data_IF_278524797855
#
_entry.id   IF_278524797855
#
_cell.length_a   1.000
_cell.length_b   1.000
_cell.length_c   1.000
_cell.angle_alpha   90.00
_cell.angle_beta   90.00
_cell.angle_gamma   90.00
#
_symmetry.space_group_name_H-M   'P 1'
#
loop_
_entity.id
_entity.type
_entity.pdbx_description
1 polymer ?
#
# COMPACT_ATOMS: atom_id res chain seq x y z
N UNK A 1 31.41 -27.05 -15.43
CA UNK A 1 30.29 -24.99 -15.57
C UNK A 1 30.46 -24.75 -14.12
N UNK A 2 31.71 -24.23 -13.36
CA UNK A 2 31.29 -23.88 -11.65
C UNK A 2 29.78 -23.14 -11.87
N UNK A 3 29.09 -23.94 -10.93
CA UNK A 3 28.06 -22.55 -10.45
C UNK A 3 28.47 -20.93 -10.10
N UNK A 4 28.30 -19.80 -10.47
CA UNK A 4 28.01 -18.59 -9.93
C UNK A 4 28.20 -18.67 -8.40
N UNK A 5 29.28 -18.35 -7.81
CA UNK A 5 29.07 -18.12 -5.98
C UNK A 5 27.59 -17.09 -6.03
N UNK A 6 27.24 -17.10 -4.96
CA UNK A 6 26.65 -16.23 -4.59
C UNK A 6 27.64 -14.91 -3.74
N UNK A 7 27.35 -13.86 -4.70
CA UNK A 7 27.79 -12.71 -4.12
C UNK A 7 27.24 -12.58 -3.40
N UNK A 8 27.95 -11.99 -2.15
CA UNK A 8 27.67 -11.32 -0.63
C UNK A 8 27.86 -10.13 -0.86
N UNK A 9 26.90 -9.43 -0.23
CA UNK A 9 27.14 -7.93 -0.16
C UNK A 9 27.98 -8.11 1.03
N UNK A 10 29.08 -7.40 1.28
CA UNK A 10 29.63 -7.08 2.24
C UNK A 10 29.82 -5.31 3.06
N UNK A 11 29.44 -4.73 2.33
CA UNK A 11 29.72 -3.44 2.23
C UNK A 11 28.65 -2.61 1.96
N UNK A 12 27.56 -3.12 0.56
CA UNK A 12 26.52 -2.63 0.60
C UNK A 12 24.86 -3.02 1.24
N UNK A 13 24.59 -2.16 1.09
CA UNK A 13 22.95 -2.90 1.52
C UNK A 13 21.32 -2.62 0.81
N UNK A 14 20.72 -3.16 0.69
CA UNK A 14 19.60 -3.50 -0.03
C UNK A 14 19.16 -2.05 0.62
N UNK A 15 17.82 -2.02 -0.70
CA UNK A 15 16.56 -1.01 -1.17
C UNK A 15 15.48 -2.02 0.38
N UNK A 16 14.82 -0.98 1.04
CA UNK A 16 13.83 -1.43 1.48
C UNK A 16 13.00 -2.62 0.79
N UNK A 17 12.28 -3.46 1.23
CA UNK A 17 11.09 -3.52 0.33
C UNK A 17 9.91 -3.32 -0.47
N UNK A 18 9.66 -3.68 -1.15
CA UNK A 18 8.51 -2.51 -1.91
C UNK A 18 7.13 -2.43 -1.70
N UNK A 19 6.84 -3.75 -1.38
CA UNK A 19 5.56 -4.36 -0.75
C UNK A 19 4.53 -3.41 0.10
N UNK A 20 5.33 -2.70 1.00
CA UNK A 20 4.40 -1.99 2.23
C UNK A 20 4.04 -0.78 1.75
N UNK A 21 5.11 0.03 1.16
CA UNK A 21 5.08 1.55 0.51
C UNK A 21 4.13 0.89 -0.69
N UNK A 22 4.11 0.33 -1.40
CA UNK A 22 3.29 0.34 -2.31
C UNK A 22 1.71 -0.29 -2.32
N UNK A 23 1.67 -1.25 -1.23
CA UNK A 23 0.37 -1.41 -0.31
C UNK A 23 -0.38 -0.40 0.05
N UNK A 24 0.46 0.63 1.00
CA UNK A 24 -0.07 1.68 0.98
C UNK A 24 -1.35 2.82 0.64
N UNK A 25 -0.60 2.84 -0.73
CA UNK A 25 -1.23 3.85 -1.94
C UNK A 25 -2.10 2.53 -2.47
N UNK A 26 -2.33 1.53 -2.52
CA UNK A 26 -3.29 0.62 -3.04
C UNK A 26 -4.71 0.72 -2.53
N UNK A 27 -4.48 0.61 -0.80
CA UNK A 27 -5.15 0.98 0.13
C UNK A 27 -6.13 2.00 -0.34
N UNK A 28 -5.49 3.09 -0.18
CA UNK A 28 -6.02 4.66 -0.33
C UNK A 28 -6.54 4.40 -1.61
N UNK A 29 -6.11 4.57 -2.63
CA UNK A 29 -6.70 3.86 -4.16
C UNK A 29 -7.97 2.88 -4.05
N UNK A 30 -8.29 1.82 -3.74
CA UNK A 30 -9.28 1.19 -3.69
C UNK A 30 -9.70 0.35 -2.27
N UNK A 31 -9.85 1.33 -1.27
CA UNK A 31 -10.51 1.37 0.20
C UNK A 31 -10.79 2.51 0.03
N UNK A 32 -9.94 3.56 0.94
CA UNK A 32 -9.98 4.73 1.05
C UNK A 32 -11.34 5.81 0.21
N UNK A 33 -10.72 5.75 -1.34
CA UNK A 33 -11.17 6.76 -1.32
C UNK A 33 -12.82 6.31 -2.17
N UNK A 34 -13.09 5.29 -2.72
CA UNK A 34 -14.43 4.57 -3.05
C UNK A 34 -15.29 4.29 -1.90
N UNK A 35 -14.77 4.34 -0.72
CA UNK A 35 -15.51 4.23 0.50
C UNK A 35 -16.32 5.54 0.68
N UNK A 36 -15.38 6.12 1.29
CA UNK A 36 -15.66 7.14 1.42
C UNK A 36 -15.98 8.40 0.87
N UNK A 37 -16.32 7.89 -0.46
CA UNK A 37 -17.02 8.83 -1.69
C UNK A 37 -18.71 7.89 -1.45
N UNK A 38 -18.81 6.95 -1.30
CA UNK A 38 -19.93 5.84 -1.26
C UNK A 38 -20.48 6.64 -0.50
N UNK A 39 -20.08 6.43 0.79
CA UNK A 39 -20.57 7.30 2.34
C UNK A 39 -21.31 8.86 2.02
N UNK A 40 -20.46 9.25 1.45
CA UNK A 40 -20.82 10.53 0.89
C UNK A 40 -21.92 10.84 -0.10
N UNK A 41 -22.31 10.09 -0.89
CA UNK A 41 -23.14 9.59 -1.61
C UNK A 41 -24.65 9.44 -1.30
N UNK A 42 -24.43 8.35 -0.38
CA UNK A 42 -25.33 8.12 1.03
C UNK A 42 -25.71 9.08 1.30
N UNK A 43 -25.00 10.12 1.95
CA UNK A 43 -25.58 10.89 3.38
C UNK A 43 -26.40 12.31 1.80
N UNK A 44 -25.44 12.60 0.92
CA UNK A 44 -26.33 13.43 0.08
C UNK A 44 -27.76 13.17 -0.58
N UNK A 45 -27.53 11.83 -1.02
CA UNK A 45 -29.15 11.29 -1.05
C UNK A 45 -30.01 11.28 0.17
N UNK A 46 -30.26 11.39 1.45
CA UNK A 46 -30.52 11.35 2.82
C UNK A 46 -31.13 13.43 3.18
N UNK A 47 -30.35 14.10 1.95
CA UNK A 47 -30.65 15.47 2.28
C UNK A 47 -30.63 16.32 3.94
N UNK A 48 -29.84 15.40 4.64
CA UNK A 48 -29.53 16.17 6.09
C UNK A 48 -28.30 16.84 5.97
N UNK A 49 -28.77 18.21 6.31
CA UNK A 49 -27.44 19.10 6.01
C UNK A 49 -26.53 19.08 7.29
N UNK A 50 -26.99 18.69 8.32
CA UNK A 50 -26.18 18.52 9.86
C UNK A 50 -25.27 16.81 9.32
N UNK A 51 -25.85 16.42 9.05
CA UNK A 51 -25.08 14.32 8.61
C UNK A 51 -24.00 15.07 7.42
N UNK A 52 -24.37 15.64 6.45
CA UNK A 52 -23.57 16.02 5.35
C UNK A 52 -22.26 16.84 5.99
N UNK A 53 -22.67 17.75 6.80
CA UNK A 53 -21.50 18.42 7.96
C UNK A 53 -20.60 17.50 8.26
N UNK A 54 -20.96 17.26 9.34
CA UNK A 54 -20.39 16.02 9.74
C UNK A 54 -19.51 15.40 9.45
N UNK A 55 -20.03 14.40 8.01
CA UNK A 55 -19.02 14.11 7.25
C UNK A 55 -17.95 14.73 6.45
N UNK A 56 -18.49 16.08 5.93
CA UNK A 56 -17.57 16.95 5.32
C UNK A 56 -16.20 17.29 6.18
N UNK A 57 -16.34 17.40 7.61
CA UNK A 57 -15.41 17.82 8.43
C UNK A 57 -14.39 16.61 8.69
N UNK A 58 -14.94 15.29 8.87
CA UNK A 58 -14.08 14.07 8.54
C UNK A 58 -13.49 13.93 7.57
N UNK A 59 -14.02 13.85 6.24
CA UNK A 59 -13.24 13.85 5.13
C UNK A 59 -11.87 15.02 4.88
N UNK A 60 -12.46 16.24 5.66
CA UNK A 60 -10.97 16.95 5.62
C UNK A 60 -10.16 16.84 6.25
N UNK A 61 -10.38 16.24 7.90
CA UNK A 61 -9.23 15.60 8.64
C UNK A 61 -9.25 13.72 8.16
N UNK A 62 -9.73 13.05 7.28
CA UNK A 62 -9.40 12.42 6.62
C UNK A 62 -7.84 12.34 5.45
N UNK A 63 -8.09 13.42 4.64
CA UNK A 63 -7.15 13.67 3.59
C UNK A 63 -6.09 13.95 4.25
N UNK A 64 -6.01 14.81 5.75
CA UNK A 64 -4.75 15.05 6.06
C UNK A 64 -4.07 14.35 6.74
N UNK A 65 -4.75 13.52 7.22
CA UNK A 65 -4.03 12.56 8.01
C UNK A 65 -3.52 11.12 7.01
N UNK A 66 -4.47 11.13 5.82
CA UNK A 66 -4.16 10.13 4.87
C UNK A 66 -2.51 10.56 4.03
N UNK A 67 -2.62 11.71 3.95
CA UNK A 67 -1.64 12.24 3.02
C UNK A 67 -0.02 12.22 4.22
N UNK A 68 -0.62 11.97 5.12
CA UNK A 68 0.85 11.67 6.04
C UNK A 68 1.31 10.23 5.31
N UNK A 69 0.62 9.31 5.54
CA UNK A 69 1.25 7.89 4.92
C UNK A 69 1.98 8.27 3.27
N UNK A 70 1.81 9.08 2.76
CA UNK A 70 2.11 9.63 1.13
C UNK A 70 3.46 10.26 1.58
N UNK A 71 3.88 11.39 2.60
CA UNK A 71 5.15 11.47 3.07
C UNK A 71 6.11 10.47 3.29
N UNK A 72 5.95 9.51 3.91
CA UNK A 72 6.61 8.05 3.85
C UNK A 72 7.05 7.93 2.58
N UNK A 73 6.45 7.34 1.51
CA UNK A 73 6.78 7.30 0.53
C UNK A 73 7.57 7.99 -0.42
N UNK A 74 7.05 9.41 -0.12
CA UNK A 74 8.13 10.72 -0.36
C UNK A 74 9.70 10.50 0.07
N UNK A 75 9.66 10.16 1.45
CA UNK A 75 10.88 9.86 1.89
C UNK A 75 11.40 8.85 1.11
N UNK A 76 10.85 7.78 0.70
CA UNK A 76 11.28 6.39 0.46
C UNK A 76 12.36 6.74 -0.80
N UNK A 77 11.87 7.52 -1.70
CA UNK A 77 12.36 7.91 -2.78
C UNK A 77 13.25 8.78 -2.36
N UNK A 78 13.46 9.61 -1.32
CA UNK A 78 14.74 10.53 -1.37
C UNK A 78 15.39 9.77 -0.90
N UNK A 79 15.37 8.91 0.17
CA UNK A 79 16.34 7.61 0.88
C UNK A 79 17.09 6.86 -0.70
N UNK A 80 16.12 6.99 -2.14
CA UNK A 80 16.80 6.17 -3.07
C UNK A 80 17.69 6.67 -4.31
N UNK A 81 17.18 8.20 -3.93
CA UNK A 81 17.97 8.93 -4.58
C UNK A 81 19.58 9.39 -3.91
N UNK A 82 19.84 9.49 -2.79
CA UNK A 82 20.90 9.86 -1.98
C UNK A 82 21.37 8.78 -2.03
N UNK A 83 20.90 7.25 -2.16
CA UNK A 83 21.79 5.88 -2.15
C UNK A 83 22.09 5.90 -3.84
N UNK A 84 21.88 6.38 -4.98
CA UNK A 84 22.29 6.35 -6.16
C UNK A 84 23.57 7.21 -5.85
N UNK A 85 23.63 7.69 -5.27
CA UNK A 85 24.60 9.25 -5.22
C UNK A 85 26.05 8.18 -4.66
N UNK A 86 25.57 7.20 -3.40
CA UNK A 86 26.72 6.97 -2.87
C UNK A 86 27.15 6.01 -3.84
N UNK A 87 26.53 5.10 -4.59
CA UNK A 87 26.87 4.40 -5.69
C UNK A 87 27.65 4.58 -7.07
N UNK A 88 27.27 5.79 -7.68
CA UNK A 88 27.65 6.60 -8.66
C UNK A 88 29.53 7.15 -7.80
N UNK A 89 29.36 7.49 -6.78
CA UNK A 89 30.77 8.17 -5.93
C UNK A 89 31.43 7.16 -6.21
N UNK A 90 31.02 5.81 -5.69
CA UNK A 90 31.76 4.57 -5.33
C UNK A 90 32.20 4.10 -7.30
N UNK A 91 31.76 3.84 -8.33
CA UNK A 91 32.12 3.71 -9.27
C UNK A 91 33.18 4.91 -10.12
N UNK A 92 33.02 5.85 -9.64
CA UNK A 92 33.68 7.18 -9.88
C UNK A 92 35.33 6.95 -8.88
N UNK A 93 35.46 5.90 -7.98
CA UNK A 93 36.72 6.32 -6.78
C UNK A 93 36.30 7.50 -6.38
N UNK A 94 35.33 8.22 -6.01
CA UNK A 94 35.33 9.33 -4.80
C UNK A 94 34.69 9.10 -3.62
N UNK A 95 35.18 9.47 -2.45
CA UNK A 95 34.61 9.15 -1.17
C UNK A 95 33.58 9.22 -0.84
N UNK A 96 32.85 8.16 0.05
CA UNK A 96 31.77 8.07 0.21
C UNK A 96 31.08 8.70 1.92
N UNK A 97 31.82 9.22 2.43
CA UNK A 97 31.44 9.58 3.64
C UNK A 97 30.49 10.12 3.82
N UNK A 98 30.45 11.95 3.11
CA UNK A 98 29.82 12.56 3.13
C UNK A 98 27.83 12.21 2.80
N UNK A 99 27.95 11.68 1.64
CA UNK A 99 27.09 10.83 1.07
C UNK A 99 26.40 9.92 1.84
N UNK A 100 27.02 9.00 2.41
CA UNK A 100 26.82 8.10 3.62
C UNK A 100 25.55 8.89 4.79
N UNK A 101 26.33 9.82 5.61
CA UNK A 101 25.65 10.54 6.07
C UNK A 101 24.07 10.86 5.46
N UNK A 102 23.79 11.86 4.26
CA UNK A 102 22.79 12.42 4.07
C UNK A 102 21.80 11.04 3.49
N UNK A 103 22.53 9.76 3.18
CA UNK A 103 21.30 8.33 3.24
C UNK A 103 21.07 8.21 4.77
N UNK A 104 22.11 8.62 5.69
CA UNK A 104 21.73 7.70 7.24
C UNK A 104 20.66 9.27 7.50
N UNK A 105 20.73 10.59 7.37
CA UNK A 105 20.42 12.00 7.83
C UNK A 105 18.20 11.71 7.16
N UNK A 106 18.07 11.00 5.82
CA UNK A 106 17.06 10.64 5.44
C UNK A 106 16.03 9.79 6.05
N UNK A 107 17.04 8.21 6.26
CA UNK A 107 16.23 6.87 7.00
C UNK A 107 16.29 7.37 8.38
N UNK A 108 16.54 8.46 9.19
CA UNK A 108 15.84 8.93 9.91
C UNK A 108 14.88 9.82 10.19
N UNK A 109 14.57 10.58 9.01
CA UNK A 109 13.46 11.33 9.10
C UNK A 109 12.65 10.26 8.75
N UNK A 110 12.91 9.26 8.24
CA UNK A 110 11.74 8.70 7.42
C UNK A 110 11.14 7.30 8.70
N UNK A 111 11.87 7.40 9.55
CA UNK A 111 11.43 6.85 11.02
C UNK A 111 10.67 7.76 11.61
N UNK A 112 10.96 8.60 11.77
CA UNK A 112 9.46 10.14 12.55
C UNK A 112 8.60 10.00 11.40
N UNK A 113 8.65 10.37 10.39
CA UNK A 113 7.45 10.42 9.32
C UNK A 113 6.75 9.15 9.63
N UNK A 114 7.35 8.43 9.71
CA UNK A 114 6.46 6.66 9.75
C UNK A 114 5.56 6.89 11.16
N UNK A 115 6.02 7.55 12.12
CA UNK A 115 5.32 7.62 13.64
C UNK A 115 4.62 9.06 13.33
N UNK A 116 4.74 9.27 12.41
CA UNK A 116 3.84 10.35 12.66
C UNK A 116 2.30 9.96 11.98
N UNK A 117 2.68 9.21 10.80
CA UNK A 117 1.32 8.57 9.90
C UNK A 117 0.96 7.62 10.55
N UNK A 118 1.51 6.55 11.46
CA UNK A 118 0.63 5.94 12.35
C UNK A 118 0.10 6.72 13.81
N UNK A 119 0.65 7.68 14.12
CA UNK A 119 -0.27 8.49 14.54
C UNK A 119 -1.47 8.99 14.01
N UNK A 120 -1.51 9.60 12.54
CA UNK A 120 -2.29 9.85 11.77
C UNK A 120 -3.48 8.92 11.35
N UNK A 121 -3.16 8.22 11.18
CA UNK A 121 -4.31 6.59 11.09
C UNK A 121 -5.16 6.14 12.32
N UNK A 122 -3.82 6.56 13.59
CA UNK A 122 -5.24 6.70 14.95
C UNK A 122 -6.02 7.88 15.02
N UNK A 123 -5.65 9.01 14.49
CA UNK A 123 -6.65 10.48 14.25
C UNK A 123 -7.59 10.02 13.72
N UNK A 124 -7.74 9.57 12.00
CA UNK A 124 -7.92 9.23 10.78
C UNK A 124 -9.38 8.09 11.44
N UNK A 125 -8.99 7.12 12.27
CA UNK A 125 -9.94 6.39 12.86
C UNK A 125 -11.21 6.42 13.84
N UNK A 126 -10.44 7.06 15.00
CA UNK A 126 -11.42 7.85 15.94
C UNK A 126 -12.65 8.61 15.54
N UNK A 127 -11.76 9.55 14.23
CA UNK A 127 -12.58 10.54 13.56
C UNK A 127 -13.57 10.11 12.91
N UNK A 128 -13.27 9.16 12.06
CA UNK A 128 -14.51 8.18 11.41
C UNK A 128 -15.55 7.40 12.52
N UNK A 129 -15.14 6.51 12.99
CA UNK A 129 -16.03 6.32 14.22
C UNK A 129 -16.21 7.01 15.10
N UNK A 130 -16.16 8.44 15.41
CA UNK A 130 -17.00 9.41 15.76
C UNK A 130 -18.18 9.94 14.72
N UNK A 131 -17.75 10.39 13.91
CA UNK A 131 -18.87 10.54 12.62
C UNK A 131 -19.74 9.75 12.60
N UNK A 132 -19.56 8.09 12.29
CA UNK A 132 -20.57 7.34 12.19
C UNK A 132 -21.12 7.63 13.08
N UNK A 133 -20.93 7.18 14.70
CA UNK A 133 -21.49 7.19 15.64
C UNK A 133 -22.62 8.30 15.93
N UNK A 134 -22.05 9.60 15.66
CA UNK A 134 -23.06 10.76 15.38
C UNK A 134 -23.85 10.70 14.39
N UNK A 135 -23.76 10.26 13.56
CA UNK A 135 -24.86 10.58 12.37
C UNK A 135 -25.91 9.15 12.25
N UNK A 136 -25.52 8.23 13.41
CA UNK A 136 -26.16 7.13 13.27
C UNK A 136 -27.18 7.45 14.41
N UNK A 137 -27.17 8.03 15.74
CA UNK A 137 -27.55 8.57 16.68
C UNK A 137 -28.79 9.46 16.03
N UNK A 138 -28.19 11.13 14.68
CA UNK A 138 -29.09 11.65 14.40
C UNK A 138 -29.90 10.89 13.32
N UNK A 139 -30.04 10.10 13.16
CA UNK A 139 -30.75 9.05 12.06
C UNK A 139 -31.71 8.54 12.36
N UNK A 140 -31.19 7.82 13.59
CA UNK A 140 -32.23 7.15 14.51
C UNK A 140 -33.16 8.20 15.39
N UNK A 141 -33.06 9.32 15.76
CA UNK A 141 -33.62 10.22 16.83
C UNK A 141 -34.84 10.90 15.87
N UNK A 142 -34.05 11.25 14.53
CA UNK A 142 -35.12 11.58 13.19
C UNK A 142 -36.20 11.01 12.39
N UNK A 143 -35.71 9.88 12.31
CA UNK A 143 -36.43 8.87 11.87
C UNK A 143 -37.62 8.11 12.87
N UNK A 144 -39.09 7.29 12.19
CA UNK A 144 -39.90 7.01 13.08
C UNK A 144 -39.00 5.50 12.89
N UNK A 145 -39.16 4.78 14.15
CA UNK A 145 -38.52 3.60 14.83
C UNK A 145 -39.24 2.40 13.60
N UNK A 146 -37.93 2.16 12.43
CA UNK A 146 -38.41 1.14 11.31
C UNK A 146 -38.16 2.25 10.12
N UNK A 147 -38.00 3.26 9.42
CA UNK A 147 -37.40 3.32 8.43
C UNK A 147 -35.95 3.40 8.54
N UNK A 148 -35.59 2.54 7.53
CA UNK A 148 -33.79 2.81 7.08
C UNK A 148 -33.43 3.72 6.47
N UNK A 149 -32.60 4.51 6.95
CA UNK A 149 -32.10 5.41 6.02
C UNK A 149 -30.58 5.00 5.43
N UNK A 150 -30.63 5.62 4.27
CA UNK A 150 -29.80 4.97 3.12
C UNK A 150 -28.74 4.89 3.68
N UNK A 151 -27.70 5.79 5.06
CA UNK A 151 -26.58 5.63 5.70
C UNK A 151 -26.80 4.17 6.71
N UNK A 152 -27.81 3.64 7.33
CA UNK A 152 -27.90 2.56 7.79
C UNK A 152 -27.48 1.14 7.11
N UNK A 153 -27.39 1.50 5.93
CA UNK A 153 -28.00 0.19 5.23
C UNK A 153 -26.52 -0.86 5.21
N UNK A 154 -26.63 -2.23 4.85
CA UNK A 154 -25.71 -2.77 5.35
C UNK A 154 -24.63 -2.67 5.02
N UNK A 155 -24.38 -2.23 2.90
CA UNK A 155 -23.65 -2.36 2.61
C UNK A 155 -23.04 -1.02 3.16
N UNK A 156 -23.55 0.25 3.25
CA UNK A 156 -22.70 1.18 4.15
C UNK A 156 -21.81 1.08 5.70
N UNK A 157 -22.71 0.32 6.43
CA UNK A 157 -21.60 -0.70 7.46
C UNK A 157 -20.86 -1.19 7.20
N UNK A 158 -20.97 -2.02 6.22
CA UNK A 158 -19.93 -2.82 5.13
C UNK A 158 -18.97 -2.07 5.05
N UNK A 159 -19.03 -1.14 4.39
CA UNK A 159 -18.04 0.30 3.84
C UNK A 159 -17.31 0.85 4.86
N UNK A 160 -18.07 1.07 5.78
CA UNK A 160 -17.19 1.97 7.27
C UNK A 160 -16.40 0.37 7.79
N UNK A 161 -16.52 -0.61 7.65
CA UNK A 161 -15.81 -1.86 8.32
C UNK A 161 -15.11 -1.72 7.45
N UNK A 162 -15.21 -1.52 5.96
CA UNK A 162 -13.61 -2.16 5.02
C UNK A 162 -12.94 -0.92 5.31
N UNK A 163 -13.08 0.39 5.58
CA UNK A 163 -12.07 1.69 6.07
C UNK A 163 -11.35 1.13 7.07
N UNK A 164 -12.38 0.89 8.45
CA UNK A 164 -11.32 0.56 9.53
C UNK A 164 -10.40 -0.78 9.61
N UNK A 165 -11.09 -1.30 8.69
CA UNK A 165 -9.55 -2.79 8.20
C UNK A 165 -8.50 -2.13 7.55
N UNK A 166 -8.93 -1.54 7.04
CA UNK A 166 -7.58 -0.65 5.90
C UNK A 166 -6.89 0.35 6.76
N UNK A 167 -7.75 1.06 8.00
CA UNK A 167 -6.90 1.77 8.22
C UNK A 167 -5.71 0.72 9.50
N UNK A 168 -6.10 -0.28 10.22
CA UNK A 168 -5.33 -1.21 10.58
C UNK A 168 -4.21 -2.24 9.92
N UNK A 169 -5.16 -2.33 8.24
CA UNK A 169 -3.71 -2.95 7.56
C UNK A 169 -2.55 -1.73 7.34
N UNK A 170 -3.15 -0.32 6.55
CA UNK A 170 -1.90 0.37 7.05
C UNK A 170 -0.89 0.89 7.90
N UNK A 171 -1.73 0.54 9.57
CA UNK A 171 -0.87 0.51 10.70
C UNK A 171 0.26 -0.78 10.39
N UNK A 172 -0.14 -1.88 10.29
CA UNK A 172 1.12 -2.77 10.12
C UNK A 172 2.14 -2.49 8.86
N UNK A 173 1.38 -1.77 8.04
CA UNK A 173 2.52 -1.85 6.51
C UNK A 173 3.69 -0.55 7.32
N UNK A 174 3.28 0.57 7.84
CA UNK A 174 3.45 1.62 8.22
C UNK A 174 4.76 1.53 9.35
N UNK A 175 4.22 0.20 10.09
CA UNK A 175 5.33 -0.70 11.24
C UNK A 175 6.30 -1.40 10.40
N UNK A 176 6.11 -1.79 8.85
CA UNK A 176 7.24 -2.46 8.59
C UNK A 176 7.94 -1.66 8.19
N UNK A 177 7.69 -0.33 7.15
CA UNK A 177 8.30 0.83 6.86
C UNK A 177 9.37 1.31 7.89
N UNK A 178 8.61 1.48 9.29
CA UNK A 178 9.75 1.85 10.34
C UNK A 178 10.62 1.28 10.25
N UNK A 179 10.51 -0.10 10.18
CA UNK A 179 11.60 -1.25 10.60
C UNK A 179 12.78 -1.01 9.42
N UNK A 180 12.25 -1.06 8.46
CA UNK A 180 12.97 -0.68 7.04
C UNK A 180 14.14 0.10 7.30
N UNK A 181 13.49 1.40 7.67
CA UNK A 181 13.94 2.72 7.88
C UNK A 181 14.91 3.00 8.95
N UNK A 182 14.96 2.03 10.17
CA UNK A 182 15.47 2.09 10.98
C UNK A 182 17.15 1.37 11.03
N UNK A 183 16.48 -0.03 10.29
CA UNK A 183 17.86 -0.87 9.82
C UNK A 183 18.48 -0.42 9.13
N UNK A 184 17.89 0.62 7.67
CA UNK A 184 18.90 1.48 6.97
C UNK A 184 19.67 1.89 7.66
N UNK A 185 18.98 3.20 8.58
CA UNK A 185 19.52 4.20 9.26
C UNK A 185 20.97 3.53 10.31
N UNK A 186 20.31 2.48 10.74
CA UNK A 186 21.59 1.80 12.19
C UNK A 186 22.84 1.32 11.04
N UNK A 187 22.36 0.47 9.43
CA UNK A 187 23.32 0.21 8.84
C UNK A 187 24.48 1.36 7.89
N UNK A 188 23.83 2.57 7.80
CA UNK A 188 24.73 3.59 7.15
C UNK A 188 25.10 4.79 8.46
N UNK A 189 24.97 4.56 9.30
CA UNK A 189 25.81 4.83 10.63
C UNK A 189 27.07 4.86 10.63
N UNK A 190 27.69 4.05 10.39
CA UNK A 190 29.47 3.69 10.24
C UNK A 190 29.76 4.51 8.75
N UNK A 191 29.80 5.61 8.85
CA UNK A 191 29.99 6.45 7.71
C UNK A 191 31.34 6.05 7.24
N UNK A 192 32.47 5.56 7.67
CA UNK A 192 33.84 5.15 6.97
C UNK A 192 33.68 3.72 6.75
N UNK A 193 32.88 2.81 6.93
CA UNK A 193 32.35 1.28 6.60
C UNK A 193 32.61 0.83 4.58
N UNK A 194 31.90 1.79 4.68
CA UNK A 194 32.40 1.43 3.06
C UNK A 194 33.97 1.44 2.40
N UNK A 195 34.10 3.14 2.49
CA UNK A 195 35.34 3.62 2.13
C UNK A 195 36.44 2.69 2.42
N UNK A 196 36.92 2.27 3.89
CA UNK A 196 37.37 0.98 4.52
C UNK A 196 37.32 -0.24 3.98
N UNK A 197 36.65 -0.35 3.43
CA UNK A 197 36.57 -2.03 2.58
C UNK A 197 35.46 -1.71 0.95
N UNK A 198 36.36 -1.34 0.05
CA UNK A 198 35.55 -0.82 -0.75
C UNK A 198 35.00 -1.86 -1.85
N UNK A 199 33.29 -2.17 -2.41
CA UNK A 199 32.86 -2.90 -2.74
C UNK A 199 33.51 -3.33 -4.40
N UNK A 200 33.38 -4.70 -4.50
CA UNK A 200 33.65 -5.27 -5.93
C UNK A 200 33.23 -4.37 -6.63
N UNK A 201 33.12 -4.04 -8.15
CA UNK A 201 32.20 -3.33 -9.45
C UNK A 201 30.92 -4.32 -9.34
N UNK A 202 31.01 -5.36 -9.51
CA UNK A 202 30.26 -6.69 -9.37
C UNK A 202 29.03 -6.33 -8.65
N UNK A 203 29.41 -6.00 -7.01
CA UNK A 203 28.47 -5.71 -6.02
C UNK A 203 27.95 -4.17 -6.22
N UNK A 204 28.70 -3.45 -7.19
CA UNK A 204 28.12 -2.06 -7.21
C UNK A 204 26.90 -2.23 -8.09
N UNK A 205 27.09 -2.58 -9.15
CA UNK A 205 26.34 -2.89 -10.36
C UNK A 205 25.15 -3.59 -9.54
N UNK A 206 25.38 -4.29 -9.12
CA UNK A 206 24.22 -5.42 -8.79
C UNK A 206 23.32 -4.38 -7.91
N UNK A 207 24.08 -3.75 -6.95
CA UNK A 207 23.45 -2.21 -6.12
C UNK A 207 22.65 -1.51 -6.72
N UNK A 208 22.80 -1.00 -7.91
CA UNK A 208 22.59 0.20 -8.80
C UNK A 208 21.14 -0.68 -9.15
N UNK A 209 20.91 -1.88 -9.48
CA UNK A 209 20.26 -2.28 -10.47
C UNK A 209 18.64 -2.43 -9.50
N UNK A 210 19.40 -2.81 -8.16
CA UNK A 210 18.38 -3.28 -7.04
C UNK A 210 17.48 -1.94 -6.73
N UNK A 211 18.40 -0.77 -6.14
CA UNK A 211 17.80 0.46 -5.69
C UNK A 211 16.92 1.28 -7.06
N UNK A 212 17.63 1.11 -8.49
CA UNK A 212 16.75 1.05 -9.51
C UNK A 212 15.72 0.76 -9.59
N UNK A 213 15.63 -0.58 -9.27
CA UNK A 213 14.48 -1.05 -9.41
C UNK A 213 13.40 -0.53 -8.57
N UNK A 214 13.93 -0.49 -7.20
CA UNK A 214 12.95 0.13 -5.88
C UNK A 214 12.66 1.41 -6.32
N UNK A 215 13.60 2.56 -6.75
CA UNK A 215 13.18 4.12 -7.47
C UNK A 215 12.05 3.65 -8.81
N UNK A 216 12.44 2.84 -9.47
CA UNK A 216 11.81 3.41 -10.52
C UNK A 216 9.38 3.00 -10.27
N UNK A 217 10.16 1.89 -9.34
CA UNK A 217 8.14 1.66 -8.72
C UNK A 217 8.27 2.84 -7.61
N UNK A 218 8.47 3.11 -6.60
CA UNK A 218 8.19 4.30 -6.09
C UNK A 218 8.29 5.92 -6.62
N UNK A 219 9.08 6.25 -7.79
CA UNK A 219 9.19 7.65 -7.82
C UNK A 219 7.51 8.20 -8.63
N UNK A 220 7.17 9.04 -8.03
CA UNK A 220 5.70 9.99 -7.98
C UNK A 220 4.67 9.40 -7.76
N UNK A 221 5.01 8.26 -6.89
CA UNK A 221 3.85 7.24 -6.55
C UNK A 221 3.40 8.15 -5.06
N UNK A 222 4.23 9.06 -4.43
CA UNK A 222 3.59 10.05 -3.30
C UNK A 222 2.81 10.85 -3.45
N UNK A 223 3.12 11.67 -4.95
CA UNK A 223 2.07 12.70 -5.93
C UNK A 223 0.93 12.12 -6.00
N UNK A 224 0.67 10.98 -6.63
CA UNK A 224 -0.60 10.15 -7.17
C UNK A 224 -1.34 10.41 -6.10
N UNK A 225 -0.61 9.71 -5.07
CA UNK A 225 -1.14 9.64 -3.33
C UNK A 225 -1.78 10.83 -2.56
N UNK A 226 -1.33 12.06 -2.82
CA UNK A 226 -1.51 13.27 -2.55
C UNK A 226 -3.11 13.95 -3.75
N UNK A 227 -2.53 13.50 -4.71
CA UNK A 227 -4.25 13.31 -5.49
C UNK A 227 -5.04 12.54 -4.84
N UNK A 228 -5.02 11.51 -4.60
CA UNK A 228 -6.40 10.80 -3.55
C UNK A 228 -6.53 11.03 -2.59
N UNK A 229 -5.87 11.40 -2.03
CA UNK A 229 -6.46 13.27 -0.79
C UNK A 229 -7.14 13.86 -1.00
N UNK A 230 -7.02 14.17 -1.71
CA UNK A 230 -7.41 15.85 -2.61
C UNK A 230 -9.00 15.11 -2.96
N UNK A 231 -8.86 14.30 -3.26
CA UNK A 231 -10.47 13.65 -4.00
C UNK A 231 -11.09 13.35 -3.14
N UNK A 232 -10.32 12.82 -1.73
CA UNK A 232 -11.26 12.55 -0.63
C UNK A 232 -12.47 13.16 0.26
N UNK A 233 -11.45 14.26 -0.23
CA UNK A 233 -12.04 15.65 0.00
C UNK A 233 -12.62 16.28 -1.17
N UNK A 234 -12.25 16.63 -2.48
CA UNK A 234 -13.30 17.08 -3.36
C UNK A 234 -13.36 16.42 -4.75
N UNK A 235 -14.14 15.10 -4.56
CA UNK A 235 -14.37 14.39 -5.64
C UNK A 235 -14.18 15.39 -7.03
N UNK A 236 -13.61 14.86 -7.65
CA UNK A 236 -13.44 15.61 -9.10
C UNK A 236 -15.33 15.32 -9.67
N UNK A 237 -15.99 16.49 -10.19
CA UNK A 237 -17.31 16.83 -10.60
C UNK A 237 -17.19 16.01 -11.84
N UNK A 238 -17.76 14.53 -11.94
CA UNK A 238 -18.10 13.97 -12.50
C UNK A 238 -18.71 14.66 -13.82
N UNK A 239 -18.48 15.53 -14.50
CA UNK A 239 -18.94 15.69 -16.02
C UNK A 239 -18.79 14.39 -16.61
N UNK A 240 -19.93 13.62 -17.41
CA UNK A 240 -19.72 12.32 -17.99
C UNK A 240 -18.45 13.12 -19.09
N UNK A 241 -17.37 11.61 -19.72
CA UNK A 241 -17.03 12.64 -20.70
C UNK A 241 -17.91 13.13 -21.81
N UNK A 242 -18.12 13.99 -22.39
CA UNK A 242 -19.08 14.46 -24.05
C UNK A 242 -18.09 14.04 -24.74
N UNK A 243 -19.42 12.56 -24.95
CA UNK A 243 -19.01 11.83 -26.30
C UNK A 243 -18.24 12.75 -27.62
N UNK A 244 -18.66 13.79 -27.50
CA UNK A 244 -18.06 14.80 -28.94
C UNK A 244 -16.86 14.61 -29.05
N UNK A 245 -15.94 15.08 -27.60
CA UNK A 245 -14.59 15.09 -27.56
C UNK A 245 -13.42 13.92 -27.56
N UNK A 246 -13.35 13.80 -29.37
CA UNK A 246 -11.64 13.01 -29.63
C UNK A 246 -10.89 13.95 -29.25
N UNK A 247 -10.32 13.52 -27.87
CA UNK A 247 -9.06 13.92 -27.16
C UNK A 247 -8.53 12.33 -27.63
N UNK A 248 -7.34 12.16 -28.85
CA UNK A 248 -6.21 11.34 -28.65
C UNK A 248 -5.51 11.62 -27.73
N UNK A 249 -5.62 11.64 -26.81
CA UNK A 249 -4.18 11.04 -25.08
C UNK A 249 -3.97 9.65 -25.42
N UNK A 250 -2.91 9.80 -25.83
CA UNK A 250 -2.24 7.93 -25.49
C UNK A 250 -2.30 8.51 -24.31
N UNK A 251 -3.00 7.96 -23.13
CA UNK A 251 -3.40 7.55 -21.76
C UNK A 251 -2.25 6.16 -21.60
N UNK A 252 -0.89 6.45 -22.09
CA UNK A 252 0.19 5.61 -21.46
C UNK A 252 -0.44 4.97 -19.78
N UNK A 253 -1.29 3.69 -19.63
CA UNK A 253 -1.58 3.10 -18.15
C UNK A 253 -0.27 3.47 -17.40
N UNK A 254 -0.73 4.09 -16.52
CA UNK A 254 0.57 4.04 -15.30
C UNK A 254 1.41 3.38 -15.00
N UNK A 255 2.82 3.23 -15.83
CA UNK A 255 4.00 2.13 -15.56
C UNK A 255 3.68 1.23 -14.51
N UNK A 256 3.25 1.55 -13.25
CA UNK A 256 3.74 0.89 -12.37
C UNK A 256 2.44 -0.52 -12.21
N UNK A 257 1.68 0.00 -12.98
CA UNK A 257 0.27 -1.72 -13.60
C UNK A 257 0.91 -2.64 -13.74
N UNK A 258 1.61 -2.31 -14.94
CA UNK A 258 2.43 -3.19 -16.04
C UNK A 258 3.70 -3.41 -15.14
N UNK A 259 4.24 -3.25 -14.05
CA UNK A 259 5.57 -3.64 -13.74
C UNK A 259 5.29 -4.42 -12.26
N UNK A 260 4.09 -4.46 -11.45
CA UNK A 260 3.81 -5.37 -10.39
C UNK A 260 3.03 -6.69 -11.66
N UNK A 261 2.64 -6.38 -12.04
CA UNK A 261 2.03 -8.18 -12.93
C UNK A 261 3.54 -8.99 -13.72
N UNK A 262 4.49 -8.48 -13.43
CA UNK A 262 6.02 -8.69 -13.79
C UNK A 262 6.20 -9.51 -12.23
N UNK A 263 6.09 -8.64 -11.38
CA UNK A 263 6.71 -9.21 -9.92
C UNK A 263 6.02 -10.18 -9.59
N UNK A 264 4.46 -9.87 -9.36
CA UNK A 264 3.99 -11.61 -8.71
C UNK A 264 4.13 -13.04 -9.62
N UNK A 265 4.66 -12.76 -10.84
CA UNK A 265 5.30 -13.52 -11.80
C UNK A 265 6.49 -14.30 -11.17
N UNK A 266 7.38 -13.41 -10.91
CA UNK A 266 9.01 -13.32 -10.73
C UNK A 266 8.83 -14.12 -9.20
N UNK A 267 8.14 -13.86 -8.24
CA UNK A 267 8.06 -14.57 -7.30
C UNK A 267 7.59 -16.27 -7.41
N UNK A 268 6.56 -16.12 -8.04
CA UNK A 268 6.01 -17.53 -8.48
C UNK A 268 6.69 -18.29 -8.86
N UNK A 269 7.95 -18.13 -9.79
CA UNK A 269 9.27 -18.99 -10.32
C UNK A 269 10.13 -19.61 -9.13
N UNK A 270 10.06 -18.54 -8.40
CA UNK A 270 11.38 -18.80 -7.29
C UNK A 270 10.92 -19.36 -6.17
N UNK A 271 10.13 -19.48 -6.23
CA UNK A 271 9.06 -20.58 -5.11
C UNK A 271 8.91 -22.49 -5.07
N UNK A 272 9.12 -22.52 -6.67
CA UNK A 272 9.32 -23.35 -7.06
C UNK A 272 10.13 -24.42 -7.41
N UNK A 273 11.45 -23.93 -6.94
CA UNK A 273 13.05 -24.77 -7.16
C UNK A 273 13.05 -25.28 -5.81
N UNK A 274 12.77 -25.74 -5.33
CA UNK A 274 13.39 -26.69 -3.91
C UNK A 274 12.33 -27.61 -3.26
N UNK A 275 11.98 -28.03 -3.51
CA UNK A 275 11.31 -29.31 -2.68
C UNK A 275 11.98 -30.78 -3.92
N UNK A 276 13.05 -31.13 -3.26
CA UNK A 276 13.28 -32.84 -2.93
C UNK A 276 12.45 -33.42 -2.07
N UNK A 277 11.59 -33.88 -1.98
CA UNK A 277 10.78 -34.94 -1.00
C UNK A 277 11.52 -36.17 -0.43
N UNK A 278 11.82 -36.25 0.75
CA UNK A 278 12.22 -37.28 1.74
C UNK A 278 11.35 -37.43 2.49
N UNK A 279 10.13 -38.20 2.14
CA UNK A 279 9.58 -39.10 3.19
C UNK A 279 10.46 -40.16 4.29
N UNK A 280 10.07 -39.01 5.89
CA UNK A 280 10.28 -39.49 6.51
C UNK A 280 9.93 -38.61 7.74
N UNK A 281 8.75 -38.72 8.58
CA UNK A 281 8.31 -37.88 9.73
C UNK A 281 7.21 -38.56 10.59
N UNK A 282 7.35 -39.09 11.44
CA UNK A 282 6.65 -39.92 12.99
C UNK A 282 5.75 -38.47 12.99
N UNK A 283 4.39 -38.85 13.28
CA UNK A 283 3.40 -38.09 13.69
C UNK A 283 3.46 -37.51 15.05
N UNK A 284 3.83 -36.41 14.99
CA UNK A 284 3.94 -35.51 16.45
C UNK A 284 2.30 -35.06 16.62
N UNK A 285 1.12 -35.31 17.04
CA UNK A 285 0.35 -34.53 17.37
C UNK A 285 0.46 -32.80 18.48
N UNK A 286 0.76 -32.00 17.98
CA UNK A 286 0.77 -30.70 18.23
C UNK A 286 -0.55 -30.07 18.26
N UNK A 287 -1.06 -28.88 19.14
CA UNK A 287 -1.79 -28.09 18.41
C UNK A 287 -1.85 -27.02 17.25
N UNK A 288 -2.45 -27.26 16.06
CA UNK A 288 -2.61 -26.63 14.84
C UNK A 288 -2.13 -25.10 14.28
N UNK A 289 -1.46 -24.56 14.15
CA UNK A 289 -0.55 -22.55 14.30
C UNK A 289 -2.14 -22.17 14.02
N UNK A 290 -2.60 -21.04 14.71
CA UNK A 290 -3.18 -20.10 14.43
C UNK A 290 -3.31 -19.35 12.98
N UNK A 291 -3.83 -20.03 11.94
CA UNK A 291 -4.22 -19.38 10.72
C UNK A 291 -4.71 -17.65 10.83
N UNK A 292 -4.05 -17.03 10.45
CA UNK A 292 -4.21 -15.18 10.75
C UNK A 292 -5.46 -14.99 9.69
N UNK A 293 -5.90 -14.12 10.33
CA UNK A 293 -7.49 -13.46 10.80
C UNK A 293 -7.84 -13.53 9.01
N UNK A 294 -7.10 -12.60 8.75
CA UNK A 294 -7.10 -12.20 6.89
C UNK A 294 -7.00 -13.50 5.73
N UNK A 295 -6.25 -14.49 6.72
CA UNK A 295 -6.25 -15.65 5.61
C UNK A 295 -7.79 -16.84 5.45
N UNK A 296 -8.56 -16.08 6.84
CA UNK A 296 -9.83 -16.74 6.62
C UNK A 296 -10.56 -15.94 5.90
N UNK A 297 -10.66 -14.41 5.60
CA UNK A 297 -11.50 -13.98 5.24
C UNK A 297 -11.28 -14.31 3.67
N UNK A 298 -10.43 -13.99 2.83
CA UNK A 298 -9.60 -14.62 1.60
C UNK A 298 -10.54 -15.87 1.56
N UNK A 299 -9.98 -17.33 2.52
CA UNK A 299 -10.86 -18.37 1.95
C UNK A 299 -12.15 -18.34 1.65
N UNK A 300 -12.80 -17.18 2.43
CA UNK A 300 -14.28 -17.37 2.61
C UNK A 300 -14.94 -16.48 1.40
N UNK A 301 -14.12 -15.96 0.64
CA UNK A 301 -14.69 -15.20 -0.83
C UNK A 301 -14.38 -15.98 -1.84
N UNK A 302 -13.43 -16.91 -1.93
CA UNK A 302 -13.39 -17.92 -2.56
C UNK A 302 -14.30 -19.11 -2.72
N UNK A 303 -14.44 -19.52 -1.83
CA UNK A 303 -15.51 -20.32 -1.39
C UNK A 303 -16.76 -19.96 -2.17
N UNK A 304 -17.07 -18.67 -1.91
CA UNK A 304 -18.82 -18.06 -2.84
C UNK A 304 -18.51 -18.11 -4.13
N UNK A 305 -17.48 -18.00 -4.58
CA UNK A 305 -17.64 -17.86 -6.10
C UNK A 305 -17.46 -19.24 -7.09
N UNK A 306 -17.18 -20.33 -6.62
CA UNK A 306 -16.99 -21.23 -6.56
C UNK A 306 -18.13 -22.05 -7.21
N UNK A 307 -19.61 -21.49 -6.20
CA UNK A 307 -21.09 -21.99 -7.05
C UNK A 307 -21.68 -21.78 -7.81
N UNK A 308 -21.17 -21.00 -9.05
CA UNK A 308 -21.99 -20.34 -10.47
C UNK A 308 -21.93 -20.34 -11.56
N UNK A 309 -20.94 -21.98 -11.56
CA UNK A 309 -20.78 -22.72 -12.83
C UNK A 309 -21.60 -24.40 -12.77
N UNK A 310 -23.03 -23.94 -13.13
CA UNK A 310 -23.77 -25.34 -13.81
C UNK A 310 -25.05 -25.05 -14.02
N UNK A 311 -24.80 -24.45 -15.34
CA UNK A 311 -26.66 -24.18 -15.75
C UNK A 311 -25.92 -24.99 -17.70
N UNK A 312 -26.15 -25.81 -17.71
CA UNK A 312 -26.68 -26.44 -19.25
C UNK A 312 -27.32 -26.18 -19.96
N UNK A 313 -26.87 -25.82 -21.17
CA UNK A 313 -27.83 -25.46 -22.48
C UNK A 313 -28.73 -26.67 -22.88
N UNK A 314 -29.80 -26.82 -22.77
CA UNK A 314 -29.92 -28.11 -24.10
C UNK A 314 -30.48 -27.60 -25.68
N UNK A 315 -29.40 -28.64 -26.18
CA UNK A 315 -29.67 -28.77 -27.88
C UNK A 315 -30.97 -28.94 -27.77
N UNK A 316 -31.53 -28.75 -29.15
CA UNK A 316 -32.38 -29.32 -29.68
C UNK A 316 -32.35 -30.93 -30.32
N UNK A 317 -33.54 -31.61 -30.10
CA UNK A 317 -34.13 -32.88 -30.86
C UNK A 317 -35.04 -32.77 -31.60
N UNK A 318 -35.22 -33.24 -32.94
CA UNK A 318 -36.32 -32.41 -34.25
C UNK A 318 -37.67 -34.19 -33.56
N UNK A 319 -38.73 -33.66 -34.05
CA UNK A 319 -39.42 -34.99 -34.78
C UNK A 319 -40.54 -33.86 -35.75
#
# INVERSE_FOLDING_TARGET
>A
MTSPQPLVCTSLHLPPELKPFLRIHEVSLHVFLPKLDRLRLALEANHDPQAINIFLVTRKVSREEIQKSFTVLHIAQRVAQEYFRVLEALSEKKPTQELLVEVNLEARTGVECVKEAQQAMTVFRRELESAVSRVTAMMNNKYKKGSKSSLTSTENTQAVSEVLSAIDECNELLKQCHNQFAELATHTQDESSIDSNPPSEEEIELMRAKWQTFYDNIRDVWMHGYSITDQILMPTSDNPPDPSGKHKSRKRGPLWRILFQRQDKRDLFRSTSGITESLDATRSNGPAPKVPFWRRIYQRTDRNNSTLHTLRYPCMEAH
#
